data_IF_377067020591
#
_entry.id   IF_377067020591
#
_cell.length_a   1.000
_cell.length_b   1.000
_cell.length_c   1.000
_cell.angle_alpha   90.00
_cell.angle_beta   90.00
_cell.angle_gamma   90.00
#
_symmetry.space_group_name_H-M   'P 1'
#
loop_
_entity.id
_entity.type
_entity.pdbx_description
1 polymer ?
#
# COMPACT_ATOMS: atom_id res chain seq x y z
N UNK A 1 -15.06 -20.47 -6.57
CA UNK A 1 -14.02 -19.69 -6.16
C UNK A 1 -15.27 -18.56 -6.71
N UNK A 2 -14.90 -17.29 -5.75
CA UNK A 2 -14.94 -16.13 -5.74
C UNK A 2 -13.93 -15.40 -6.16
N UNK A 3 -14.45 -14.61 -7.52
CA UNK A 3 -12.89 -13.73 -8.01
C UNK A 3 -13.17 -12.58 -7.95
N UNK A 4 -12.38 -12.07 -7.06
CA UNK A 4 -12.27 -10.59 -6.91
C UNK A 4 -11.50 -9.46 -8.66
N UNK A 5 -12.66 -8.40 -8.79
CA UNK A 5 -11.88 -7.57 -10.08
C UNK A 5 -11.35 -6.82 -9.48
N UNK A 6 -10.01 -6.86 -10.00
CA UNK A 6 -9.56 -5.91 -9.30
C UNK A 6 -8.99 -4.61 -10.64
N UNK A 7 -9.18 -3.34 -9.63
CA UNK A 7 -9.24 -2.57 -10.35
C UNK A 7 -8.01 -2.50 -11.36
N UNK A 8 -7.83 -1.79 -12.44
CA UNK A 8 -6.83 -1.32 -13.56
C UNK A 8 -6.04 -0.17 -13.10
N UNK A 9 -6.91 0.93 -12.52
CA UNK A 9 -5.85 2.45 -12.09
C UNK A 9 -6.26 2.52 -10.74
N UNK A 10 -5.52 1.68 -9.62
CA UNK A 10 -5.26 1.76 -8.29
C UNK A 10 -3.74 2.61 -8.15
N UNK A 11 -3.24 2.89 -8.92
CA UNK A 11 -1.64 3.43 -9.15
C UNK A 11 -1.88 5.13 -10.01
N UNK A 12 -2.88 5.11 -10.46
CA UNK A 12 -3.56 6.76 -11.04
C UNK A 12 -3.79 7.62 -9.75
N UNK A 13 -3.22 8.39 -9.49
CA UNK A 13 -3.51 9.60 -9.13
C UNK A 13 -4.71 10.17 -9.37
N UNK A 14 -6.24 10.73 -8.50
CA UNK A 14 -7.13 11.15 -9.18
C UNK A 14 -6.76 12.59 -9.26
N UNK A 15 -7.14 12.96 -10.47
CA UNK A 15 -6.98 14.55 -11.43
C UNK A 15 -8.46 15.08 -10.78
N UNK A 16 -8.10 16.60 -10.28
CA UNK A 16 -9.42 17.53 -10.46
C UNK A 16 -9.61 18.70 -10.95
N UNK A 17 -8.42 19.08 -11.62
CA UNK A 17 -8.69 20.54 -12.38
C UNK A 17 -7.69 19.72 -13.48
N UNK A 18 -9.00 19.09 -14.56
CA UNK A 18 -7.97 19.38 -16.03
C UNK A 18 -6.50 17.88 -15.87
N UNK A 19 -5.89 18.38 -15.96
CA UNK A 19 -5.00 17.26 -16.06
C UNK A 19 -4.32 17.12 -15.20
N UNK A 20 -4.82 18.01 -13.65
CA UNK A 20 -3.88 18.30 -12.36
C UNK A 20 -4.23 17.31 -11.47
N UNK A 21 -3.35 16.63 -10.38
CA UNK A 21 -3.61 16.23 -9.29
C UNK A 21 -3.86 16.47 -8.45
N UNK A 22 -4.72 16.30 -7.05
CA UNK A 22 -4.73 17.22 -5.55
C UNK A 22 -3.38 17.69 -5.12
N UNK A 23 -2.19 16.31 -5.32
CA UNK A 23 -1.16 16.64 -5.00
C UNK A 23 -0.21 18.12 -5.84
N UNK A 24 -0.52 17.92 -7.29
CA UNK A 24 0.00 19.54 -8.31
C UNK A 24 -0.31 20.62 -7.97
N UNK A 25 -1.78 20.61 -7.65
CA UNK A 25 -2.59 21.89 -7.64
C UNK A 25 -1.99 22.77 -5.95
N UNK A 26 -2.10 21.58 -5.16
CA UNK A 26 -1.20 22.12 -3.75
C UNK A 26 0.08 22.14 -3.73
N UNK A 27 0.84 21.92 -4.77
CA UNK A 27 2.56 21.68 -4.95
C UNK A 27 2.74 23.38 -5.86
N UNK A 28 1.75 23.77 -6.67
CA UNK A 28 1.43 24.68 -7.42
C UNK A 28 0.86 26.59 -6.45
N UNK A 29 0.18 25.96 -5.84
CA UNK A 29 -0.70 27.05 -4.58
C UNK A 29 -0.15 27.48 -4.31
N UNK A 30 0.65 26.67 -3.60
CA UNK A 30 1.94 26.94 -2.43
C UNK A 30 2.87 27.46 -2.94
N UNK A 31 3.66 27.19 -3.62
CA UNK A 31 4.39 27.57 -4.76
C UNK A 31 4.31 29.00 -5.05
N UNK A 32 2.77 29.12 -5.82
CA UNK A 32 2.67 30.03 -6.60
C UNK A 32 2.47 31.49 -5.32
N UNK A 33 2.03 31.03 -4.42
CA UNK A 33 1.71 31.90 -3.34
C UNK A 33 2.89 32.74 -2.58
N UNK A 34 3.96 31.65 -2.61
CA UNK A 34 5.47 32.58 -1.83
C UNK A 34 5.96 32.91 -3.38
N UNK A 35 5.71 32.81 -4.54
CA UNK A 35 6.20 33.74 -5.78
C UNK A 35 5.16 35.12 -5.39
N UNK A 36 4.14 35.15 -5.46
CA UNK A 36 3.37 35.75 -5.46
C UNK A 36 3.42 37.06 -3.73
N UNK A 37 3.66 36.33 -3.05
CA UNK A 37 4.43 37.12 -1.72
C UNK A 37 5.92 37.84 -2.26
N UNK A 38 6.47 37.25 -2.99
CA UNK A 38 8.26 37.80 -3.35
C UNK A 38 7.59 39.14 -4.24
N UNK A 39 6.40 38.65 -4.87
CA UNK A 39 6.57 39.71 -6.16
C UNK A 39 5.60 41.09 -5.42
N UNK A 40 5.02 40.99 -4.29
CA UNK A 40 4.07 42.00 -3.89
C UNK A 40 5.12 42.63 -2.90
N UNK A 41 6.00 42.07 -2.04
CA UNK A 41 6.62 42.74 -0.83
C UNK A 41 8.67 42.49 -1.29
N UNK A 42 8.79 42.43 -2.06
CA UNK A 42 10.35 41.73 -2.48
C UNK A 42 10.79 43.03 -3.55
N UNK A 43 12.25 43.23 -3.45
CA UNK A 43 13.11 44.03 -4.62
C UNK A 43 13.02 43.41 -6.00
N UNK A 44 13.50 43.65 -6.63
CA UNK A 44 13.54 42.82 -8.11
C UNK A 44 14.41 41.93 -8.43
N UNK A 45 15.63 41.77 -7.25
CA UNK A 45 16.61 40.61 -7.05
C UNK A 45 15.28 39.75 -6.85
N UNK A 46 14.62 39.32 -5.08
CA UNK A 46 14.21 39.19 -5.12
C UNK A 46 12.77 38.30 -5.42
N UNK A 47 12.15 38.80 -6.56
CA UNK A 47 11.48 39.00 -7.75
C UNK A 47 12.09 37.75 -8.89
N UNK A 48 13.12 37.88 -9.18
CA UNK A 48 13.93 36.59 -10.07
C UNK A 48 14.32 35.94 -9.21
N UNK A 49 14.79 36.16 -8.38
CA UNK A 49 15.32 34.57 -7.25
C UNK A 49 14.24 33.71 -7.06
N UNK A 50 13.30 34.58 -6.82
CA UNK A 50 11.85 33.61 -6.44
C UNK A 50 11.35 33.07 -7.47
N UNK A 51 10.87 33.57 -8.74
CA UNK A 51 10.59 33.11 -10.49
C UNK A 51 11.51 31.90 -10.38
N UNK A 52 12.84 32.01 -10.54
CA UNK A 52 13.89 30.64 -10.84
C UNK A 52 13.44 30.07 -10.34
N UNK A 53 13.83 29.82 -8.71
CA UNK A 53 14.02 28.96 -8.11
C UNK A 53 13.11 28.59 -7.45
N UNK A 54 12.28 29.19 -6.77
CA UNK A 54 10.98 28.42 -6.08
C UNK A 54 9.97 28.25 -7.60
N UNK A 55 9.90 29.07 -8.66
CA UNK A 55 9.00 28.30 -9.74
C UNK A 55 9.51 26.99 -10.28
N UNK A 56 11.19 27.10 -10.22
CA UNK A 56 11.86 25.53 -11.01
C UNK A 56 11.52 24.28 -10.19
N UNK A 57 11.91 24.79 -8.89
CA UNK A 57 11.08 23.61 -7.60
C UNK A 57 10.20 23.36 -8.09
N UNK A 58 9.08 24.22 -7.75
CA UNK A 58 7.79 23.79 -7.68
C UNK A 58 6.98 22.85 -8.72
N UNK A 59 7.57 23.21 -10.03
CA UNK A 59 7.24 22.55 -11.17
C UNK A 59 8.11 21.29 -11.13
N UNK A 60 9.48 20.96 -10.99
CA UNK A 60 10.21 19.69 -11.11
C UNK A 60 9.47 18.78 -9.65
N UNK A 61 9.01 19.57 -8.79
CA UNK A 61 8.56 18.54 -7.32
C UNK A 61 6.90 18.11 -7.96
N UNK A 62 6.01 19.23 -8.89
CA UNK A 62 4.87 19.15 -9.07
C UNK A 62 4.75 17.59 -10.27
N UNK A 63 5.49 17.96 -11.62
CA UNK A 63 5.47 16.73 -12.18
C UNK A 63 7.20 16.38 -12.61
N UNK A 64 7.99 16.44 -12.09
CA UNK A 64 9.12 15.61 -11.85
C UNK A 64 8.62 13.99 -11.87
N UNK A 65 8.82 12.79 -12.74
CA UNK A 65 9.23 11.69 -12.37
C UNK A 65 10.10 10.84 -12.31
N UNK A 66 10.61 10.44 -11.75
CA UNK A 66 12.04 9.36 -12.19
C UNK A 66 12.20 8.27 -11.97
N UNK A 67 12.24 7.54 -13.12
CA UNK A 67 11.86 5.78 -12.98
C UNK A 67 10.19 5.60 -12.54
N UNK A 68 9.52 6.14 -13.26
CA UNK A 68 8.07 6.12 -12.84
C UNK A 68 7.31 6.45 -11.18
N UNK A 69 8.31 6.67 -10.56
CA UNK A 69 8.03 7.45 -9.34
C UNK A 69 7.99 8.85 -9.39
N UNK A 70 7.01 9.13 -8.51
CA UNK A 70 7.35 10.99 -8.39
C UNK A 70 8.58 11.18 -7.61
N UNK A 71 8.79 12.94 -8.01
CA UNK A 71 10.03 13.26 -7.57
C UNK A 71 10.52 13.02 -6.46
N UNK A 72 9.17 13.29 -4.91
CA UNK A 72 9.06 13.74 -3.68
C UNK A 72 9.75 11.74 -3.35
N UNK A 73 9.48 10.77 -3.36
CA UNK A 73 9.45 9.64 -3.35
C UNK A 73 10.67 9.60 -3.68
N UNK A 74 11.68 9.79 -4.83
CA UNK A 74 12.72 9.84 -5.23
C UNK A 74 13.92 10.74 -4.56
N UNK A 75 13.59 11.50 -3.84
CA UNK A 75 13.76 12.30 -3.12
C UNK A 75 14.28 11.78 -2.05
N UNK A 76 13.16 10.77 -1.10
CA UNK A 76 13.25 10.19 0.02
C UNK A 76 14.12 9.21 0.19
N UNK A 77 13.82 8.62 -1.03
CA UNK A 77 15.28 7.13 -1.42
C UNK A 77 16.36 7.63 -1.19
N UNK A 78 16.65 8.63 -2.13
CA UNK A 78 17.60 8.97 -2.30
C UNK A 78 18.56 9.20 -0.47
N UNK A 79 17.82 10.60 -0.17
CA UNK A 79 17.98 10.52 1.42
C UNK A 79 18.27 9.50 1.89
N UNK A 80 17.67 8.73 2.38
CA UNK A 80 17.54 6.91 2.88
C UNK A 80 18.44 5.93 2.35
N UNK A 81 18.78 5.98 1.07
CA UNK A 81 20.19 5.95 0.43
C UNK A 81 21.27 5.99 1.23
N UNK A 82 21.23 7.18 1.03
CA UNK A 82 22.93 8.00 1.43
C UNK A 82 23.15 8.13 2.63
N UNK A 83 21.94 7.98 3.55
CA UNK A 83 22.00 7.05 5.35
C UNK A 83 22.34 5.81 5.63
N UNK A 84 22.21 4.89 4.59
CA UNK A 84 22.20 3.60 4.96
C UNK A 84 23.35 3.04 4.64
N UNK A 85 24.12 2.17 5.06
CA UNK A 85 25.32 1.56 4.93
C UNK A 85 25.23 1.02 3.54
N UNK A 86 26.44 1.01 2.43
CA UNK A 86 26.52 0.40 1.01
C UNK A 86 26.18 -0.84 1.49
N UNK A 87 27.46 -1.48 2.26
CA UNK A 87 27.63 -2.61 2.31
C UNK A 87 26.21 -3.56 2.99
N UNK A 88 25.35 -4.49 2.51
CA UNK A 88 24.38 -4.98 2.42
C UNK A 88 25.07 -6.65 3.04
N UNK A 89 25.33 -6.94 4.49
CA UNK A 89 25.69 -8.39 5.01
C UNK A 89 24.37 -9.02 5.18
N UNK A 90 24.26 -10.34 4.55
CA UNK A 90 23.27 -10.99 4.86
C UNK A 90 24.02 -12.09 6.04
N UNK A 91 23.09 -11.02 7.22
CA UNK A 91 23.57 -11.70 8.69
C UNK A 91 22.17 -12.70 9.13
N UNK A 92 22.18 -13.88 9.21
CA UNK A 92 21.10 -14.88 9.98
C UNK A 92 21.28 -15.10 11.43
N UNK A 93 21.91 -14.08 11.83
CA UNK A 93 21.68 -13.73 13.85
C UNK A 93 20.29 -13.20 13.41
N UNK A 94 19.45 -13.46 14.02
CA UNK A 94 17.84 -13.10 14.74
C UNK A 94 18.21 -12.37 15.89
N UNK A 95 18.23 -11.11 16.08
CA UNK A 95 17.90 -10.16 17.43
C UNK A 95 16.60 -10.63 18.39
N UNK A 96 16.70 -10.49 20.49
CA UNK A 96 15.93 -11.22 20.46
C UNK A 96 14.43 -10.56 20.22
N UNK A 97 14.21 -9.04 20.26
CA UNK A 97 13.13 -8.21 19.92
C UNK A 97 12.81 -9.01 18.44
N UNK A 98 12.93 -9.47 17.47
CA UNK A 98 12.71 -10.16 16.26
C UNK A 98 12.28 -11.43 16.38
N UNK A 99 12.96 -12.18 17.12
CA UNK A 99 12.33 -13.63 17.63
C UNK A 99 11.01 -13.08 18.33
N UNK A 100 11.00 -12.31 19.05
CA UNK A 100 9.79 -12.23 19.77
C UNK A 100 8.97 -11.75 19.09
N UNK A 101 9.11 -11.14 18.02
CA UNK A 101 7.99 -10.51 16.99
C UNK A 101 7.50 -11.46 16.44
N UNK A 102 8.39 -12.36 15.64
CA UNK A 102 8.33 -13.53 14.82
C UNK A 102 7.72 -14.48 15.81
N UNK A 103 7.63 -14.82 16.86
CA UNK A 103 6.72 -15.60 17.65
C UNK A 103 5.30 -15.03 18.12
N UNK A 104 5.55 -13.92 18.36
CA UNK A 104 3.87 -13.09 18.28
C UNK A 104 2.92 -13.49 17.49
N UNK A 105 3.96 -12.79 16.23
CA UNK A 105 2.86 -13.27 14.68
C UNK A 105 3.13 -14.81 14.30
N UNK A 106 3.43 -15.68 14.77
CA UNK A 106 2.66 -16.88 14.33
C UNK A 106 1.95 -17.04 15.66
N UNK A 107 1.84 -16.53 16.80
CA UNK A 107 0.92 -16.97 17.59
C UNK A 107 -0.52 -16.54 17.35
N UNK A 108 -0.77 -15.39 17.00
CA UNK A 108 -1.66 -14.54 16.25
C UNK A 108 -2.17 -15.38 14.77
N UNK A 109 -1.52 -16.00 13.66
CA UNK A 109 -1.92 -16.76 13.06
C UNK A 109 -2.38 -17.80 12.96
N UNK A 110 -2.20 -18.73 14.59
CA UNK A 110 -2.47 -19.77 14.97
C UNK A 110 -3.87 -19.62 15.35
N UNK A 111 -3.98 -18.76 16.20
CA UNK A 111 -5.72 -17.87 16.46
C UNK A 111 -6.28 -18.01 15.38
N UNK A 112 -6.16 -17.43 14.30
CA UNK A 112 -7.21 -17.29 13.19
C UNK A 112 -7.05 -18.96 12.04
N UNK A 113 -7.09 -19.91 12.75
CA UNK A 113 -7.20 -21.17 11.45
C UNK A 113 -6.67 -22.51 12.12
N UNK A 114 -7.46 -22.57 13.25
CA UNK A 114 -7.85 -24.17 13.47
C UNK A 114 -9.26 -24.25 13.50
N UNK A 115 -10.10 -23.89 12.21
CA UNK A 115 -11.40 -24.64 12.12
C UNK A 115 -11.23 -26.27 11.99
N UNK A 116 -11.71 -26.39 13.47
CA UNK A 116 -11.70 -27.88 13.99
C UNK A 116 -12.42 -28.64 13.15
N UNK A 117 -11.77 -29.28 12.27
CA UNK A 117 -12.46 -30.22 10.72
C UNK A 117 -12.73 -31.20 12.13
N UNK A 118 -14.09 -31.21 11.90
CA UNK A 118 -15.30 -32.21 12.76
C UNK A 118 -14.24 -33.63 11.72
N UNK A 119 -14.08 -34.40 13.60
CA UNK A 119 -13.65 -35.53 13.18
C UNK A 119 -14.46 -36.49 12.09
N UNK A 120 -14.41 -36.61 10.90
CA UNK A 120 -15.62 -37.52 10.20
C UNK A 120 -15.49 -38.87 11.10
N UNK A 121 -16.61 -39.09 11.22
CA UNK A 121 -17.22 -40.39 12.18
C UNK A 121 -17.59 -41.04 11.35
N UNK A 122 -17.66 -42.42 11.39
CA UNK A 122 -17.68 -43.49 10.53
C UNK A 122 -19.41 -43.10 9.83
N UNK A 123 -20.24 -43.09 10.93
CA UNK A 123 -21.53 -42.88 10.77
C UNK A 123 -22.15 -41.71 9.59
N UNK A 124 -21.22 -40.83 9.39
CA UNK A 124 -21.44 -39.43 8.48
C UNK A 124 -21.02 -39.69 7.03
N UNK A 125 -19.91 -41.01 7.13
CA UNK A 125 -19.03 -41.14 5.54
C UNK A 125 -20.84 -42.23 5.26
N UNK A 126 -20.70 -43.18 5.99
CA UNK A 126 -22.43 -43.83 5.60
C UNK A 126 -23.44 -43.36 4.84
N UNK A 127 -23.84 -41.86 6.07
CA UNK A 127 -25.35 -41.45 5.83
C UNK A 127 -24.82 -40.63 4.26
N UNK A 128 -23.95 -39.77 4.09
CA UNK A 128 -23.67 -39.07 3.12
C UNK A 128 -23.43 -40.51 1.64
N UNK A 129 -23.59 -41.33 1.73
CA UNK A 129 -23.47 -43.10 0.67
C UNK A 129 -25.08 -42.91 0.61
N UNK A 130 -25.82 -43.19 1.58
CA UNK A 130 -27.10 -43.73 1.50
C UNK A 130 -27.83 -42.31 0.79
N UNK A 131 -27.44 -40.90 0.99
CA UNK A 131 -28.01 -39.47 0.31
C UNK A 131 -27.85 -39.51 -1.05
N UNK A 132 -26.71 -39.99 -0.97
CA UNK A 132 -26.20 -40.08 -2.88
C UNK A 132 -27.01 -41.14 -3.72
N UNK A 133 -27.17 -42.29 -3.05
CA UNK A 133 -27.48 -43.37 -3.18
C UNK A 133 -29.04 -43.42 -3.75
N UNK A 134 -29.96 -42.93 -2.66
CA UNK A 134 -31.04 -42.47 -2.78
C UNK A 134 -31.97 -41.31 -3.18
N UNK A 135 -30.64 -40.39 -4.25
CA UNK A 135 -31.26 -39.35 -4.79
C UNK A 135 -31.37 -38.37 -3.67
N UNK A 136 -31.28 -37.90 -2.85
CA UNK A 136 -31.81 -37.29 -1.67
C UNK A 136 -32.79 -37.63 -0.76
N UNK A 137 -33.50 -38.49 -1.18
CA UNK A 137 -34.71 -39.23 -0.21
C UNK A 137 -34.52 -39.49 1.09
N UNK A 138 -33.33 -39.92 1.32
CA UNK A 138 -32.71 -40.45 2.96
C UNK A 138 -32.08 -38.82 3.24
N UNK A 139 -32.74 -38.64 4.93
CA UNK A 139 -32.15 -37.40 5.49
C UNK A 139 -31.99 -38.21 7.00
N UNK A 140 -30.38 -38.28 7.36
CA UNK A 140 -29.78 -39.00 8.63
C UNK A 140 -30.40 -38.21 9.82
N UNK A 141 -31.42 -37.37 9.77
CA UNK A 141 -31.76 -36.35 11.00
C UNK A 141 -32.73 -36.84 11.31
N UNK A 142 -33.59 -37.93 9.98
CA UNK A 142 -34.94 -38.38 10.89
C UNK A 142 -34.89 -39.66 11.65
N UNK A 143 -33.86 -40.35 11.87
CA UNK A 143 -33.86 -41.19 12.18
C UNK A 143 -33.33 -41.06 14.05
N UNK A 144 -33.18 -39.99 14.56
CA UNK A 144 -32.57 -39.64 15.74
C UNK A 144 -33.66 -38.86 16.82
#
# INVERSE_FOLDING_TARGET
MQQFVVPQFIDVEDKILGPLTVRQFIILLVGGGIIFLAFRFGDMSLKIFSLVIIGGLSLVFAFGKVGGQMFHYFLLNLAQSARKPSLRIWRKDYQKDELEYLRKRDTDTNVMKREERKVVKRERIRDLALVVNTGGFYNPDDDL
#
